data_IF_851382104939
#
_entry.id   IF_851382104939
#
_cell.length_a   1.000
_cell.length_b   1.000
_cell.length_c   1.000
_cell.angle_alpha   90.00
_cell.angle_beta   90.00
_cell.angle_gamma   90.00
#
_symmetry.space_group_name_H-M   'P 1'
#
loop_
_entity.id
_entity.type
_entity.pdbx_description
1 polymer ?
#
# COMPACT_ATOMS: atom_id res chain seq x y z
N UNK A 1 0.10 -20.55 8.30
CA UNK A 1 1.36 -20.37 7.72
C UNK A 1 2.32 -19.33 8.47
N UNK A 2 3.03 -20.26 9.15
CA UNK A 2 4.34 -19.73 10.35
C UNK A 2 5.49 -19.04 9.06
N UNK A 3 4.98 -17.52 8.87
CA UNK A 3 6.49 -17.05 8.49
C UNK A 3 7.95 -17.64 9.65
N UNK A 4 8.70 -17.81 8.69
CA UNK A 4 10.09 -18.35 9.08
C UNK A 4 10.61 -17.07 10.21
N UNK A 5 10.21 -15.79 9.76
CA UNK A 5 10.10 -14.18 10.75
C UNK A 5 9.75 -14.39 11.86
N UNK A 6 9.13 -15.21 12.56
CA UNK A 6 8.47 -15.70 13.50
C UNK A 6 8.58 -16.38 14.43
N UNK A 7 10.11 -17.32 13.98
CA UNK A 7 11.19 -18.52 15.12
C UNK A 7 12.08 -17.78 15.36
N UNK A 8 12.70 -17.75 16.77
CA UNK A 8 13.65 -17.62 17.41
C UNK A 8 14.27 -17.40 16.19
N UNK A 9 15.15 -15.88 15.96
CA UNK A 9 16.33 -15.60 15.20
C UNK A 9 16.14 -14.97 13.58
N UNK A 10 14.38 -14.95 13.43
CA UNK A 10 13.98 -14.33 12.17
C UNK A 10 13.42 -12.87 12.60
N UNK A 11 13.12 -12.47 11.42
CA UNK A 11 13.59 -10.43 11.30
C UNK A 11 11.77 -10.20 12.09
N UNK A 12 11.16 -10.78 12.58
CA UNK A 12 10.09 -10.98 13.47
C UNK A 12 8.75 -10.62 12.21
N UNK A 13 7.31 -10.16 12.22
CA UNK A 13 6.65 -10.41 11.61
C UNK A 13 6.62 -9.06 10.31
N UNK A 14 6.75 -9.75 9.10
CA UNK A 14 6.98 -8.71 8.08
C UNK A 14 5.54 -7.97 7.48
N UNK A 15 4.87 -8.09 8.42
CA UNK A 15 3.84 -6.91 8.25
C UNK A 15 3.71 -5.43 8.65
N UNK A 16 4.88 -5.07 9.66
CA UNK A 16 5.02 -3.99 9.98
C UNK A 16 5.54 -3.14 9.32
N UNK A 17 6.95 -3.94 7.98
CA UNK A 17 7.64 -3.47 7.39
C UNK A 17 6.76 -3.58 5.77
N UNK A 18 5.87 -4.31 5.74
CA UNK A 18 5.21 -4.12 4.69
C UNK A 18 3.99 -2.69 4.98
N UNK A 19 3.76 -2.82 5.42
CA UNK A 19 2.99 -1.33 6.45
C UNK A 19 3.80 -0.06 6.17
N UNK A 20 4.70 -0.12 6.48
CA UNK A 20 5.96 1.15 6.40
C UNK A 20 6.22 1.56 4.81
N UNK A 21 6.38 0.11 4.00
CA UNK A 21 6.78 0.58 2.77
C UNK A 21 5.26 1.40 1.81
N UNK A 22 4.28 0.53 1.77
CA UNK A 22 3.26 0.96 1.63
C UNK A 22 2.63 2.53 1.81
N UNK A 23 2.69 2.68 3.59
CA UNK A 23 2.85 3.96 3.72
C UNK A 23 3.64 5.02 3.00
N UNK A 24 5.12 4.89 2.85
CA UNK A 24 5.98 5.42 2.14
C UNK A 24 5.56 5.12 0.91
N UNK A 25 4.96 4.78 -0.03
CA UNK A 25 4.95 4.73 -1.52
C UNK A 25 3.47 5.89 -1.93
N UNK A 26 2.29 6.05 -0.41
CA UNK A 26 1.29 6.94 -0.46
C UNK A 26 1.61 8.16 -0.39
N UNK A 27 2.86 8.79 0.28
CA UNK A 27 3.45 9.76 0.80
C UNK A 27 3.81 10.61 -0.40
N UNK A 28 4.47 9.22 -1.30
CA UNK A 28 5.43 9.49 -2.67
C UNK A 28 4.51 9.83 -3.66
N UNK A 29 3.68 9.15 -3.87
CA UNK A 29 2.19 9.15 -4.84
C UNK A 29 1.02 11.10 -4.28
N UNK A 30 1.18 11.04 -3.29
CA UNK A 30 0.52 12.36 -2.93
C UNK A 30 1.51 13.80 -3.12
N UNK A 31 3.06 13.43 -2.93
CA UNK A 31 3.57 14.62 -3.01
C UNK A 31 3.91 14.69 -4.85
N UNK A 32 4.06 13.73 -5.53
CA UNK A 32 3.76 13.79 -6.50
C UNK A 32 2.99 14.43 -7.38
N UNK A 33 2.04 14.33 -7.22
CA UNK A 33 0.54 14.92 -7.80
C UNK A 33 0.10 16.74 -6.52
N UNK A 34 1.35 16.92 -6.06
CA UNK A 34 1.26 18.10 -5.35
C UNK A 34 0.03 18.30 -4.16
N UNK A 35 -0.27 17.69 -3.64
CA UNK A 35 -1.53 17.50 -2.67
C UNK A 35 -1.12 17.41 -1.40
N UNK A 36 0.46 17.64 -1.28
CA UNK A 36 1.18 17.62 0.02
C UNK A 36 1.21 15.97 0.93
N UNK A 37 1.41 16.36 2.09
CA UNK A 37 1.53 14.83 3.14
C UNK A 37 -0.18 14.19 3.11
N UNK A 38 0.29 13.46 4.24
CA UNK A 38 -0.91 11.99 4.63
C UNK A 38 -1.91 13.15 5.69
N UNK A 39 -1.55 13.88 6.40
CA UNK A 39 -1.89 14.97 7.57
C UNK A 39 -3.61 15.45 7.03
N UNK A 40 -4.60 15.37 7.51
CA UNK A 40 -5.99 15.51 7.25
C UNK A 40 -6.48 14.93 6.20
N UNK A 41 -5.72 13.68 5.58
CA UNK A 41 -6.28 13.35 4.16
C UNK A 41 -7.50 11.89 4.73
N UNK A 42 -7.99 11.48 3.89
CA UNK A 42 -8.70 10.51 4.18
C UNK A 42 -8.30 8.76 3.39
N UNK A 43 -8.02 7.83 3.83
CA UNK A 43 -7.87 6.59 3.14
C UNK A 43 -8.78 5.80 3.49
N UNK A 44 -9.32 5.06 2.40
CA UNK A 44 -10.34 4.01 2.15
C UNK A 44 -9.62 2.53 1.94
N UNK A 45 -9.58 1.35 2.92
CA UNK A 45 -9.55 0.21 2.89
C UNK A 45 -10.18 -0.93 2.62
N UNK A 46 -9.48 -1.60 1.81
CA UNK A 46 -10.61 -3.17 1.79
C UNK A 46 -9.74 -4.20 2.38
N UNK A 47 -10.25 -4.75 3.38
CA UNK A 47 -9.67 -5.51 4.30
C UNK A 47 -8.66 -4.58 5.45
N UNK A 48 -8.92 -5.07 6.49
CA UNK A 48 -8.45 -5.19 7.81
C UNK A 48 -7.70 -6.18 8.56
N UNK A 49 -6.63 -6.75 7.95
CA UNK A 49 -6.01 -7.40 8.04
C UNK A 49 -4.99 -7.14 8.75
N UNK A 50 -3.61 -8.19 9.38
CA UNK A 50 -2.36 -7.53 9.95
C UNK A 50 -1.47 -6.45 9.23
N UNK A 51 -1.41 -7.00 7.90
CA UNK A 51 -0.72 -5.67 7.29
C UNK A 51 -1.77 -4.49 7.32
N UNK A 52 -2.59 -4.22 7.05
CA UNK A 52 -3.74 -2.93 7.14
C UNK A 52 -3.53 -2.09 8.61
N UNK A 53 -4.00 -2.77 9.75
CA UNK A 53 -3.65 -2.44 11.53
C UNK A 53 -2.02 -1.78 11.29
N UNK A 54 -1.00 -2.34 11.05
CA UNK A 54 0.46 -1.46 11.12
C UNK A 54 -0.04 -0.43 10.19
N UNK A 55 -0.55 -0.19 8.78
CA UNK A 55 -0.54 0.68 8.19
C UNK A 55 -1.84 1.76 8.81
N UNK A 56 -2.62 1.46 9.53
CA UNK A 56 -3.96 2.53 10.57
C UNK A 56 -2.64 3.10 11.62
N UNK A 57 -1.94 2.39 11.95
CA UNK A 57 -0.54 2.75 13.22
C UNK A 57 0.06 3.89 12.77
N UNK A 58 0.67 3.69 11.49
CA UNK A 58 1.54 4.57 10.60
C UNK A 58 0.85 5.66 10.08
N UNK A 59 -0.35 5.87 9.31
CA UNK A 59 -1.16 6.91 9.07
C UNK A 59 -1.79 7.65 10.32
N UNK A 60 -1.95 6.85 11.39
CA UNK A 60 -2.49 7.66 12.58
C UNK A 60 -1.37 8.56 12.89
N UNK A 61 -0.07 8.35 12.94
CA UNK A 61 1.29 8.68 13.23
C UNK A 61 1.59 9.85 12.40
N UNK A 62 1.37 9.91 11.16
CA UNK A 62 1.69 11.24 10.32
C UNK A 62 -0.04 12.05 10.57
N UNK A 63 -0.84 11.98 10.77
CA UNK A 63 -1.87 12.90 11.14
C UNK A 63 -3.10 12.77 10.33
N UNK A 64 -3.29 11.52 9.80
CA UNK A 64 -4.27 11.24 8.42
C UNK A 64 -5.82 11.83 9.58
N UNK A 65 -6.70 12.26 8.27
CA UNK A 65 -7.54 12.85 9.05
C UNK A 65 -8.60 11.77 9.33
N UNK A 66 -8.71 10.84 8.14
CA UNK A 66 -9.73 9.38 8.69
C UNK A 66 -9.03 8.59 7.58
N UNK A 67 -9.47 7.11 8.39
CA UNK A 67 -9.13 6.12 7.81
C UNK A 67 -10.43 5.26 7.80
N UNK A 68 -10.95 4.73 6.82
CA UNK A 68 -12.34 3.75 6.48
C UNK A 68 -12.00 2.32 6.28
N UNK A 69 -11.88 1.30 7.28
CA UNK A 69 -11.71 0.21 6.78
C UNK A 69 -12.58 -1.11 6.44
N UNK A 70 -12.62 -1.98 5.67
CA UNK A 70 -13.83 -2.72 5.85
C UNK A 70 -12.95 -4.00 5.93
N UNK A 71 -13.75 -5.35 6.74
CA UNK A 71 -13.07 -6.58 6.24
C UNK A 71 -14.70 -7.44 6.95
N UNK A 72 -14.53 -8.87 6.34
CA UNK A 72 -15.88 -9.98 6.84
C UNK A 72 -15.79 -10.50 7.72
N UNK A 73 -14.67 -10.49 8.74
CA UNK A 73 -14.38 -10.89 10.26
C UNK A 73 -15.16 -10.39 11.08
N UNK A 74 -16.03 -10.43 11.70
CA UNK A 74 -16.62 -9.98 12.77
C UNK A 74 -15.66 -9.33 13.77
N UNK A 75 -14.69 -10.94 14.28
CA UNK A 75 -13.73 -10.73 15.57
C UNK A 75 -13.20 -10.17 15.09
N UNK A 76 -12.52 -9.69 13.84
CA UNK A 76 -11.32 -8.79 13.65
C UNK A 76 -12.09 -7.06 13.56
N UNK A 77 -12.94 -6.92 12.88
CA UNK A 77 -13.62 -5.57 13.13
C UNK A 77 -14.19 -5.04 14.57
N UNK A 78 -14.25 -6.22 15.74
CA UNK A 78 -14.84 -5.93 16.98
C UNK A 78 -13.08 -5.51 17.86
N UNK A 79 -12.07 -6.60 17.94
CA UNK A 79 -10.86 -6.01 17.86
C UNK A 79 -10.52 -4.69 17.70
N UNK A 80 -10.21 -4.77 16.69
CA UNK A 80 -9.96 -3.07 16.35
C UNK A 80 -11.00 -1.88 16.40
N UNK A 81 -12.19 -2.00 16.68
CA UNK A 81 -12.84 -1.10 17.29
C UNK A 81 -12.33 -0.79 18.56
N UNK A 82 -12.10 -1.85 19.11
CA UNK A 82 -11.82 -1.17 20.86
C UNK A 82 -9.88 -0.76 20.68
N UNK A 83 -9.30 -1.33 19.56
CA UNK A 83 -8.03 -1.21 19.57
C UNK A 83 -8.71 0.43 19.23
N UNK A 84 -8.72 0.97 18.39
CA UNK A 84 -8.75 2.09 17.67
C UNK A 84 -10.10 2.89 18.42
N UNK A 85 -10.57 2.38 19.39
CA UNK A 85 -11.81 3.37 20.33
C UNK A 85 -11.68 4.83 20.37
N UNK A 86 -11.98 6.39 20.20
CA UNK A 86 -11.68 7.77 20.11
C UNK A 86 -10.45 8.06 19.16
N UNK A 87 -10.09 6.94 18.20
CA UNK A 87 -9.38 7.45 16.80
C UNK A 87 -10.07 7.87 15.54
N UNK A 88 -9.35 8.55 14.47
CA UNK A 88 -10.13 8.92 13.44
C UNK A 88 -10.28 6.98 12.32
N UNK A 89 -10.68 6.65 13.09
CA UNK A 89 -10.67 5.15 12.19
C UNK A 89 -12.08 4.83 12.24
N UNK A 90 -12.62 4.58 11.71
CA UNK A 90 -13.84 3.82 11.17
C UNK A 90 -13.61 2.42 10.73
N UNK A 91 -14.50 1.36 11.07
CA UNK A 91 -14.33 0.01 10.64
C UNK A 91 -15.79 -0.36 10.74
N UNK A 92 -15.80 -1.33 9.39
CA UNK A 92 -17.01 -1.51 8.90
C UNK A 92 -16.99 -3.12 8.67
N UNK A 93 -17.93 -3.73 9.18
CA UNK A 93 -18.17 -5.23 8.48
C UNK A 93 -18.90 -5.42 7.44
N UNK A 94 -18.75 -6.26 6.64
CA UNK A 94 -18.62 -6.02 5.09
C UNK A 94 -18.94 -7.64 4.78
N UNK A 95 -19.98 -7.65 3.98
CA UNK A 95 -20.51 -8.93 3.59
C UNK A 95 -19.43 -9.71 2.37
N UNK A 96 -19.44 -10.99 1.97
CA UNK A 96 -18.20 -10.97 1.27
C UNK A 96 -18.28 -10.34 -0.11
N UNK A 97 -19.40 -10.42 -0.92
CA UNK A 97 -19.75 -9.84 -2.08
C UNK A 97 -20.49 -7.95 -1.64
N UNK A 98 -20.01 -7.32 -0.81
CA UNK A 98 -19.50 -6.00 -0.10
C UNK A 98 -18.78 -5.21 -0.77
N UNK A 99 -19.15 -4.55 -1.97
CA UNK A 99 -17.93 -3.86 -2.50
C UNK A 99 -18.22 -1.99 -2.22
N UNK A 100 -19.18 -1.84 -1.46
CA UNK A 100 -19.20 -0.50 -0.99
C UNK A 100 -18.46 0.17 -0.34
N UNK A 101 -16.65 0.04 -0.10
CA UNK A 101 -15.62 0.54 0.35
C UNK A 101 -14.97 0.89 -1.23
N UNK A 102 -15.44 0.07 -1.98
CA UNK A 102 -14.51 1.38 -3.43
C UNK A 102 -15.44 2.26 -3.84
N UNK A 103 -16.83 2.23 -3.24
CA UNK A 103 -17.55 3.83 -3.54
C UNK A 103 -16.91 4.74 -2.54
N UNK A 104 -16.55 4.64 -1.50
CA UNK A 104 -15.74 5.67 -0.74
C UNK A 104 -15.29 7.22 -0.62
N UNK A 105 -15.84 7.81 -1.35
CA UNK A 105 -14.89 8.96 -1.11
C UNK A 105 -13.58 9.39 -0.22
N UNK A 106 -12.22 9.20 -1.06
CA UNK A 106 -10.94 9.10 -0.19
C UNK A 106 -10.31 9.94 -0.64
N UNK A 107 -9.06 10.60 -0.31
CA UNK A 107 -7.81 10.61 -1.31
C UNK A 107 -6.85 9.30 -1.70
N UNK A 108 -6.58 8.44 -1.06
CA UNK A 108 -6.12 7.01 -1.37
C UNK A 108 -7.16 6.14 -0.78
N UNK A 109 -7.20 5.13 -1.85
CA UNK A 109 -7.83 3.62 -1.66
C UNK A 109 -6.46 2.80 -1.46
N UNK A 110 -6.68 1.95 -0.85
CA UNK A 110 -5.96 0.69 -0.45
C UNK A 110 -6.47 -0.38 -0.22
N UNK A 111 -6.30 -1.27 -1.38
CA UNK A 111 -7.08 -2.63 -1.80
C UNK A 111 -5.42 -3.74 -0.30
N UNK A 112 -5.85 -4.12 0.45
CA UNK A 112 -5.54 -5.06 1.78
C UNK A 112 -5.55 -6.20 1.98
N UNK A 113 -6.68 -7.03 1.19
CA UNK A 113 -7.23 -8.43 1.06
C UNK A 113 -7.23 -9.20 0.30
N UNK A 114 -7.19 -9.25 -1.02
CA UNK A 114 -7.30 -10.07 -2.27
C UNK A 114 -6.43 -9.31 -3.08
N UNK A 115 -6.05 -10.50 -3.81
CA UNK A 115 -5.82 -9.88 -5.41
C UNK A 115 -6.68 -9.97 -6.20
N UNK A 116 -6.59 -9.46 -7.31
CA UNK A 116 -8.09 -9.23 -8.90
C UNK A 116 -9.12 -8.27 -8.00
N UNK A 117 -8.73 -7.44 -6.95
CA UNK A 117 -10.00 -6.71 -6.68
C UNK A 117 -10.21 -5.56 -7.63
N UNK A 118 -9.31 -5.29 -8.10
CA UNK A 118 -9.37 -3.75 -9.16
C UNK A 118 -9.54 -4.54 -10.59
N UNK A 119 -10.86 -4.34 -11.03
CA UNK A 119 -11.98 -5.03 -12.10
C UNK A 119 -12.52 -3.29 -12.90
N UNK A 120 -13.15 -3.59 -14.24
CA UNK A 120 -13.88 -2.60 -14.45
C UNK A 120 -14.91 -1.96 -13.66
N UNK A 121 -15.88 -2.80 -13.11
CA UNK A 121 -16.68 -2.51 -12.16
C UNK A 121 -16.35 -1.96 -11.10
N UNK A 122 -15.17 -2.43 -10.14
CA UNK A 122 -15.16 -1.76 -8.61
C UNK A 122 -14.11 -0.75 -9.25
N UNK A 123 -13.47 -0.64 -10.57
CA UNK A 123 -12.43 0.83 -10.88
C UNK A 123 -13.87 1.88 -11.07
N UNK A 124 -14.44 1.51 -11.36
CA UNK A 124 -15.94 2.62 -11.92
C UNK A 124 -16.38 3.25 -11.12
N UNK A 125 -16.20 2.41 -9.79
CA UNK A 125 -16.52 2.99 -8.07
C UNK A 125 -15.96 3.86 -7.75
N UNK A 126 -14.56 3.81 -7.53
CA UNK A 126 -13.60 4.18 -6.85
C UNK A 126 -13.64 6.22 -7.18
N UNK A 127 -13.39 6.64 -5.81
CA UNK A 127 -13.69 8.06 -6.02
C UNK A 127 -12.57 8.59 -5.10
N UNK A 128 -10.97 8.40 -5.87
CA UNK A 128 -10.09 8.45 -4.87
C UNK A 128 -8.58 9.33 -5.94
N UNK A 129 -8.21 9.82 -5.63
CA UNK A 129 -6.87 10.16 -6.31
C UNK A 129 -5.74 8.79 -6.78
N UNK A 130 -5.74 8.29 -5.78
CA UNK A 130 -4.13 7.52 -5.70
C UNK A 130 -5.24 6.21 -5.25
N UNK A 131 -4.70 5.01 -5.45
CA UNK A 131 -4.67 3.68 -5.44
C UNK A 131 -3.23 3.01 -5.16
N UNK A 132 -2.88 2.88 -3.53
CA UNK A 132 -2.13 1.95 -3.15
C UNK A 132 -2.32 1.33 -1.97
N UNK A 133 -2.18 0.07 -2.02
CA UNK A 133 -2.06 -1.20 -1.27
C UNK A 133 -1.19 -1.93 -0.92
N UNK A 134 -1.56 -2.80 0.21
CA UNK A 134 -0.60 -4.20 0.24
C UNK A 134 -1.06 -5.34 -0.11
N UNK A 135 -2.22 -5.61 -0.91
CA UNK A 135 -2.45 -6.74 -1.50
C UNK A 135 -1.48 -7.48 -2.30
N UNK A 136 -1.20 -8.13 -2.90
CA UNK A 136 -0.29 -8.74 -3.36
C UNK A 136 -1.83 -8.57 -5.36
N UNK A 137 -0.92 -8.69 -6.18
CA UNK A 137 -1.83 -8.95 -7.79
C UNK A 137 -3.11 -8.07 -7.61
N UNK A 138 -2.90 -6.96 -7.13
CA UNK A 138 -4.44 -5.85 -7.40
C UNK A 138 -5.10 -6.41 -8.18
N UNK A 139 -4.37 -6.18 -9.28
CA UNK A 139 -5.35 -6.11 -11.06
C UNK A 139 -6.23 -7.19 -11.29
N UNK A 140 -7.24 -7.27 -12.04
CA UNK A 140 -7.59 -8.63 -12.46
C UNK A 140 -6.94 -9.36 -13.47
N UNK A 141 -6.67 -7.98 -14.36
CA UNK A 141 -6.48 -7.99 -15.38
C UNK A 141 -4.56 -6.94 -15.73
N UNK A 142 -3.81 -6.96 -15.95
CA UNK A 142 -2.89 -6.40 -15.58
C UNK A 142 -2.55 -5.01 -16.06
N UNK A 143 -3.12 -5.33 -17.67
CA UNK A 143 -3.15 -4.75 -19.38
C UNK A 143 -4.27 -3.71 -19.06
N UNK A 144 -5.36 -3.95 -18.75
CA UNK A 144 -6.61 -3.55 -19.02
C UNK A 144 -7.07 -2.62 -17.66
N UNK A 145 -6.34 -3.07 -16.74
CA UNK A 145 -7.30 -2.47 -15.60
C UNK A 145 -6.64 -1.26 -15.25
N UNK A 146 -5.07 -1.31 -15.10
CA UNK A 146 -3.97 -0.29 -15.19
C UNK A 146 -4.69 0.89 -16.09
N UNK A 147 -4.90 0.28 -17.63
CA UNK A 147 -5.32 1.47 -18.15
C UNK A 147 -6.32 2.18 -17.95
N UNK A 148 -7.84 1.53 -17.07
CA UNK A 148 -8.95 1.84 -16.71
C UNK A 148 -8.53 3.00 -15.80
N UNK A 149 -7.63 2.67 -14.85
CA UNK A 149 -7.12 3.94 -13.50
C UNK A 149 -6.56 4.54 -14.13
N UNK A 150 -6.12 4.65 -14.99
CA UNK A 150 -4.81 5.87 -16.16
C UNK A 150 -5.97 6.68 -16.84
N UNK A 151 -7.25 6.12 -17.33
CA UNK A 151 -8.31 6.29 -18.26
C UNK A 151 -8.97 7.86 -17.08
N UNK A 152 -8.99 7.40 -16.07
CA UNK A 152 -10.02 8.06 -14.89
C UNK A 152 -9.20 9.12 -14.36
N UNK A 153 -8.05 9.04 -14.56
CA UNK A 153 -6.85 10.14 -14.00
C UNK A 153 -6.27 9.76 -12.55
N UNK A 154 -6.26 8.05 -12.19
CA UNK A 154 -6.30 7.76 -10.41
C UNK A 154 -4.83 7.30 -10.88
N UNK A 155 -3.78 7.72 -10.21
CA UNK A 155 -2.89 7.36 -9.72
C UNK A 155 -2.69 5.67 -9.28
N UNK A 156 -2.09 4.79 -10.21
CA UNK A 156 -2.00 3.15 -9.65
C UNK A 156 -0.62 3.13 -8.86
N UNK A 157 -0.47 2.90 -7.89
CA UNK A 157 0.93 2.54 -7.25
C UNK A 157 1.18 0.69 -6.95
N UNK A 158 1.94 0.10 -8.05
CA UNK A 158 1.56 -1.04 -7.99
C UNK A 158 2.11 -2.12 -6.62
N UNK A 159 1.52 -3.10 -6.72
CA UNK A 159 2.03 -3.92 -5.12
C UNK A 159 3.30 -3.78 -4.73
N UNK A 160 3.75 -4.54 -5.80
CA UNK A 160 5.55 -5.08 -5.95
C UNK A 160 6.52 -3.64 -5.13
N UNK A 161 5.98 -2.73 -5.57
CA UNK A 161 6.38 -1.31 -5.49
C UNK A 161 6.22 -0.83 -4.01
N UNK A 162 5.06 -1.06 -3.69
CA UNK A 162 4.36 -0.77 -2.41
C UNK A 162 5.38 -1.46 -1.67
N UNK A 163 4.66 -2.86 -1.89
CA UNK A 163 4.66 -3.68 -0.56
C UNK A 163 6.13 -4.01 -0.06
N UNK A 164 7.23 -4.39 -1.02
CA UNK A 164 8.08 -4.69 -1.12
C UNK A 164 9.06 -4.69 0.37
N UNK A 165 8.87 -3.87 0.86
CA UNK A 165 9.81 -3.77 2.64
C UNK A 165 9.01 -4.96 3.24
N UNK A 166 8.21 -5.94 2.68
CA UNK A 166 8.28 -7.63 3.54
C UNK A 166 9.02 -8.28 3.02
N UNK A 167 9.39 -8.32 1.70
CA UNK A 167 10.72 -9.24 1.12
C UNK A 167 11.96 -8.39 1.95
N UNK A 168 11.96 -7.36 1.87
CA UNK A 168 13.87 -6.59 2.17
C UNK A 168 13.73 -6.97 3.89
N UNK A 169 12.53 -7.05 4.52
CA UNK A 169 12.69 -7.74 5.74
C UNK A 169 12.55 -9.04 6.42
N UNK A 170 12.80 -9.86 5.51
CA UNK A 170 12.94 -11.01 5.08
C UNK A 170 14.02 -11.41 4.49
N UNK A 171 14.55 -10.96 3.74
CA UNK A 171 16.24 -10.85 2.77
C UNK A 171 17.07 -10.75 4.06
N UNK A 172 16.73 -9.80 5.10
CA UNK A 172 17.74 -9.37 6.27
C UNK A 172 17.94 -10.22 7.20
N UNK A 173 16.89 -11.53 6.99
CA UNK A 173 17.22 -12.41 7.97
C UNK A 173 18.32 -13.77 8.11
N UNK A 174 19.22 -13.15 6.61
CA UNK A 174 20.76 -14.08 6.38
C UNK A 174 21.22 -13.42 7.55
N UNK A 175 21.67 -12.08 8.00
CA UNK A 175 22.37 -11.12 8.46
C UNK A 175 21.95 -11.20 9.76
N UNK A 176 20.97 -12.34 10.77
CA UNK A 176 20.39 -12.18 11.81
C UNK A 176 19.44 -11.06 12.26
N UNK A 177 18.91 -11.10 13.01
CA UNK A 177 17.94 -10.00 14.15
C UNK A 177 18.84 -8.55 14.40
N UNK A 178 18.77 -7.69 13.68
CA UNK A 178 19.03 -6.67 14.19
C UNK A 178 17.88 -5.46 15.13
N UNK A 179 18.86 -5.03 16.50
CA UNK A 179 17.84 -3.96 17.21
C UNK A 179 16.92 -2.41 16.22
N UNK A 180 18.34 -2.51 15.08
CA UNK A 180 18.15 -1.41 14.43
C UNK A 180 19.06 -1.55 13.20
N UNK A 181 18.25 -1.57 11.74
CA UNK A 181 18.57 -2.23 10.38
C UNK A 181 18.78 -0.83 9.92
N UNK A 182 20.11 -0.37 9.51
CA UNK A 182 20.42 0.91 8.80
C UNK A 182 19.28 0.98 7.50
N UNK A 183 20.31 -0.53 6.78
CA UNK A 183 19.80 -0.83 5.20
C UNK A 183 17.94 -0.49 5.15
N UNK A 184 17.21 -1.62 6.39
CA UNK A 184 16.19 -1.37 6.32
C UNK A 184 15.37 0.12 6.23
N UNK A 185 15.99 1.29 7.26
CA UNK A 185 15.88 2.29 7.13
C UNK A 185 15.97 3.42 5.95
N UNK A 186 16.69 2.83 5.14
CA UNK A 186 17.28 3.25 4.17
C UNK A 186 16.48 3.02 3.07
N UNK A 187 15.69 1.83 2.97
CA UNK A 187 14.59 1.49 2.17
C UNK A 187 13.49 2.44 1.85
N UNK A 188 12.98 3.49 3.38
CA UNK A 188 12.19 3.98 3.82
C UNK A 188 12.48 5.60 3.42
N UNK A 189 13.90 6.05 3.55
CA UNK A 189 14.37 7.02 3.13
C UNK A 189 14.15 7.91 2.07
N UNK A 190 14.58 9.39 2.16
CA UNK A 190 14.12 9.56 0.56
C UNK A 190 15.51 10.25 0.25
N UNK A 191 16.97 10.16 0.25
CA UNK A 191 18.13 9.94 -0.04
C UNK A 191 18.57 9.20 -0.69
N UNK A 192 18.51 7.92 -1.10
CA UNK A 192 18.59 6.72 -1.47
C UNK A 192 17.52 6.29 -2.83
N UNK A 193 18.38 6.37 -3.98
CA UNK A 193 17.48 6.35 -5.56
C UNK A 193 16.78 4.72 -5.44
N UNK A 194 17.34 3.84 -4.87
CA UNK A 194 16.38 2.54 -4.44
C UNK A 194 15.26 2.54 -3.50
N UNK A 195 15.33 3.60 -2.61
CA UNK A 195 14.32 3.93 -1.57
C UNK A 195 13.01 3.57 -2.06
N UNK A 196 11.80 3.13 -1.48
CA UNK A 196 10.35 3.07 -1.90
C UNK A 196 10.01 4.42 -2.26
N UNK A 197 10.69 5.50 -1.87
CA UNK A 197 10.00 6.91 -1.99
C UNK A 197 10.42 7.35 -3.34
N UNK A 198 11.66 7.15 -4.10
CA UNK A 198 12.64 7.91 -4.85
C UNK A 198 12.00 6.76 -6.32
N UNK A 199 11.94 5.13 -5.70
CA UNK A 199 11.48 4.57 -6.99
C UNK A 199 10.00 5.10 -7.46
N UNK A 200 9.08 5.47 -6.43
CA UNK A 200 7.69 5.66 -6.23
C UNK A 200 7.85 6.78 -7.46
N UNK A 201 8.50 7.65 -7.04
CA UNK A 201 8.63 8.69 -7.62
C UNK A 201 8.86 8.83 -8.99
N UNK A 202 10.06 8.14 -9.56
CA UNK A 202 10.82 7.59 -11.10
C UNK A 202 9.77 7.43 -11.89
N UNK A 203 9.21 6.32 -11.56
CA UNK A 203 7.90 5.57 -11.87
C UNK A 203 6.56 6.17 -12.47
N UNK A 204 6.21 7.55 -11.63
CA UNK A 204 5.52 8.04 -11.80
C UNK A 204 5.73 9.09 -13.03
N UNK A 205 6.75 9.66 -12.62
CA UNK A 205 7.47 10.63 -13.62
C UNK A 205 7.81 10.21 -15.13
N UNK A 206 8.09 8.60 -15.05
CA UNK A 206 8.43 7.61 -16.16
C UNK A 206 6.84 8.07 -16.85
N UNK A 207 5.23 7.57 -16.38
CA UNK A 207 4.61 7.47 -16.53
C UNK A 207 4.28 8.40 -17.19
N UNK A 208 4.11 9.83 -16.30
CA UNK A 208 3.56 10.89 -16.77
C UNK A 208 4.49 11.69 -18.15
N UNK A 209 6.09 11.00 -18.23
CA UNK A 209 7.36 11.88 -19.19
C UNK A 209 6.60 11.10 -20.64
N UNK A 210 6.81 9.48 -20.49
CA UNK A 210 6.60 8.75 -21.59
C UNK A 210 4.77 8.56 -22.12
N UNK A 211 3.85 8.65 -21.49
CA UNK A 211 2.81 9.14 -21.74
C UNK A 211 2.22 7.13 -21.58
N UNK A 212 2.89 6.56 -20.56
CA UNK A 212 2.24 5.01 -20.52
C UNK A 212 1.75 5.13 -18.94
N UNK A 213 1.20 3.83 -18.54
CA UNK A 213 0.71 3.41 -17.08
C UNK A 213 1.81 3.07 -16.17
N UNK A 214 0.99 3.34 -15.07
CA UNK A 214 2.26 3.34 -14.17
C UNK A 214 3.22 1.94 -13.63
N UNK A 215 2.03 1.09 -13.91
CA UNK A 215 2.16 -0.31 -14.14
C UNK A 215 3.32 -0.81 -14.84
N UNK A 216 3.28 0.09 -15.90
CA UNK A 216 4.10 -0.42 -17.41
C UNK A 216 5.85 0.67 -17.22
N UNK A 217 5.34 1.54 -16.75
CA UNK A 217 6.65 2.06 -16.06
C UNK A 217 7.34 1.27 -15.19
N UNK A 218 6.72 0.85 -13.91
CA UNK A 218 7.41 0.37 -13.00
C UNK A 218 8.17 -0.96 -13.52
N UNK A 219 7.47 -1.92 -14.14
CA UNK A 219 7.64 -2.72 -14.77
C UNK A 219 9.01 -2.65 -15.60
N UNK A 220 9.15 -1.77 -16.58
CA UNK A 220 10.57 -1.07 -17.14
C UNK A 220 11.94 -0.92 -16.47
N UNK A 221 11.54 -0.11 -15.36
CA UNK A 221 12.37 0.15 -14.16
C UNK A 221 13.21 -1.12 -13.52
N UNK A 222 11.77 -2.11 -13.47
CA UNK A 222 12.42 -3.76 -12.49
C UNK A 222 13.53 -3.92 -13.86
N UNK A 223 12.74 -4.08 -15.28
CA UNK A 223 13.94 -5.21 -16.09
C UNK A 223 15.02 -4.10 -16.26
N UNK A 224 15.15 -2.75 -16.25
CA UNK A 224 16.44 -1.77 -16.44
C UNK A 224 17.28 -2.51 -15.48
N UNK A 225 16.66 -2.95 -13.94
CA UNK A 225 17.45 -2.86 -12.82
C UNK A 225 17.98 -4.24 -12.93
N UNK A 226 17.51 -5.58 -13.15
CA UNK A 226 18.00 -6.75 -13.55
C UNK A 226 18.75 -6.69 -14.76
N UNK A 227 19.33 -5.62 -15.90
CA UNK A 227 20.41 -6.02 -16.41
C UNK A 227 21.31 -5.13 -15.96
N UNK A 228 21.53 -4.63 -14.74
CA UNK A 228 23.06 -4.15 -14.41
C UNK A 228 23.68 -5.44 -13.29
#
# INVERSE_FOLDING_TARGET
DVCSSDLVGGSGNPSHATARGVVCAMEAALDHLGRGDLGGKVVAMQGAGNVASFMIDELLARGIGRVIASDISPARIEELRQHYAGRPVELRLAAPDDRSIFAEPCDIFAPNALGGVLEPESIAMLRCAVVCGAANNQLLDDRRDDRLLAERGIVYVPDFVANRMGIVNCANEQYGQLDHDPDFERHLGRSWEQSVWAVTHRMLQRAATEGITTARAANALADEACRQ
#
